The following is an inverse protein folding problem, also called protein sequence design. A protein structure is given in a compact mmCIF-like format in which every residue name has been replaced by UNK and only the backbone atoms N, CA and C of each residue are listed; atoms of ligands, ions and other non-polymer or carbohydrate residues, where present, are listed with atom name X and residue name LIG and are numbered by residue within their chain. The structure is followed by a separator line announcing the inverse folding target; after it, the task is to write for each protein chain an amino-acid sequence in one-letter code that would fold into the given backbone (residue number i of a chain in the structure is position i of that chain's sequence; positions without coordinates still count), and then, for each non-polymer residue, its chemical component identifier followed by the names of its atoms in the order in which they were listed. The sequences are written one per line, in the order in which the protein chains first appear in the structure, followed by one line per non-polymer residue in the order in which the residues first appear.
data_IF_651636910245
#
_entry.id   IF_651636910245
#
_cell.length_a   1.000
_cell.length_b   1.000
_cell.length_c   1.000
_cell.angle_alpha   90.00
_cell.angle_beta   90.00
_cell.angle_gamma   90.00
#
_symmetry.space_group_name_H-M   'P 1'
#
loop_
_entity.id
_entity.type
_entity.pdbx_description
1 polymer ?
#
# COMPACT_ATOMS: atom_id res chain seq x y z
N UNK A 1 0.31 30.10 -36.24
CA UNK A 1 0.52 29.09 -35.54
C UNK A 1 -1.03 28.55 -35.73
N UNK A 2 -0.35 27.20 -36.45
CA UNK A 2 -1.87 26.45 -37.16
C UNK A 2 -2.57 25.62 -36.07
N UNK A 3 -3.69 25.81 -36.37
CA UNK A 3 -4.84 25.28 -34.88
C UNK A 3 -4.95 23.75 -35.45
N UNK A 4 -4.22 22.66 -36.16
CA UNK A 4 -3.61 21.25 -36.32
C UNK A 4 -2.31 20.99 -35.03
N UNK A 5 -1.35 22.16 -35.13
CA UNK A 5 -0.49 22.06 -34.48
C UNK A 5 -0.73 21.72 -32.76
N UNK A 6 -1.97 23.12 -32.64
CA UNK A 6 -2.19 22.71 -30.96
C UNK A 6 -2.96 21.99 -30.63
N UNK A 7 -4.21 21.27 -31.81
CA UNK A 7 -4.67 20.46 -31.35
C UNK A 7 -3.78 19.21 -31.05
N UNK A 8 -2.56 18.96 -31.80
CA UNK A 8 -1.51 17.69 -31.57
C UNK A 8 -0.64 17.54 -30.65
N UNK A 9 -0.56 18.96 -30.08
CA UNK A 9 -0.29 18.77 -28.45
C UNK A 9 -0.76 19.20 -27.87
N UNK A 10 -2.07 19.37 -27.60
CA UNK A 10 -3.24 18.99 -26.63
C UNK A 10 -3.27 17.04 -26.15
N UNK A 11 -3.36 16.47 -27.16
CA UNK A 11 -3.95 14.95 -27.51
C UNK A 11 -2.42 14.51 -26.81
N UNK A 12 -1.04 14.85 -27.12
CA UNK A 12 0.46 14.27 -26.49
C UNK A 12 0.34 14.53 -24.68
N UNK A 13 -0.56 15.63 -24.49
CA UNK A 13 -0.25 16.18 -23.23
C UNK A 13 -1.26 15.26 -22.16
N UNK A 14 -2.12 14.48 -22.67
CA UNK A 14 -3.58 13.93 -22.16
C UNK A 14 -2.76 12.38 -21.90
N UNK A 15 -2.32 12.15 -23.03
CA UNK A 15 -1.84 10.89 -23.20
C UNK A 15 -0.72 10.51 -21.73
N UNK A 16 -0.13 10.92 -20.88
CA UNK A 16 1.05 11.21 -20.24
C UNK A 16 0.60 10.68 -18.68
N UNK A 17 -0.65 10.89 -18.25
CA UNK A 17 -0.60 10.59 -17.03
C UNK A 17 -1.18 9.04 -16.25
N UNK A 18 -0.95 8.36 -16.99
CA UNK A 18 -1.36 6.52 -16.57
C UNK A 18 -0.49 5.99 -15.88
N UNK A 19 0.50 6.71 -15.55
CA UNK A 19 1.66 5.69 -14.44
C UNK A 19 0.61 5.60 -13.09
N UNK A 20 1.07 4.60 -12.32
CA UNK A 20 0.27 4.11 -10.89
C UNK A 20 0.76 5.46 -10.34
N UNK A 21 -0.33 5.96 -9.79
CA UNK A 21 -0.54 7.92 -9.15
C UNK A 21 -0.56 7.39 -7.33
N UNK A 22 0.48 7.25 -6.71
CA UNK A 22 0.32 7.68 -5.17
C UNK A 22 0.25 9.00 -4.81
N UNK A 23 -0.67 9.04 -4.24
CA UNK A 23 -1.25 10.47 -3.88
C UNK A 23 -0.88 10.49 -2.25
N UNK A 24 -0.07 11.67 -2.73
CA UNK A 24 0.71 12.30 -0.94
C UNK A 24 -0.67 12.04 0.12
N UNK A 25 -1.52 12.83 -0.34
CA UNK A 25 -2.68 13.00 0.64
C UNK A 25 -3.16 11.76 1.32
N UNK A 26 -3.08 10.41 0.58
CA UNK A 26 -3.85 9.58 0.94
C UNK A 26 -2.67 8.65 1.86
N UNK A 27 -1.14 9.16 1.99
CA UNK A 27 -0.36 8.25 2.68
C UNK A 27 -0.70 9.08 3.97
N UNK A 28 -0.74 10.15 3.96
CA UNK A 28 -0.53 11.47 5.09
C UNK A 28 -1.47 11.07 5.87
N UNK A 29 -3.03 11.00 5.57
CA UNK A 29 -4.11 10.76 6.00
C UNK A 29 -3.43 9.66 6.91
N UNK A 30 -3.00 8.46 6.75
CA UNK A 30 -3.10 7.52 7.81
C UNK A 30 -1.80 7.85 9.21
N UNK A 31 -1.26 8.95 9.20
CA UNK A 31 -0.69 9.25 9.91
C UNK A 31 -0.90 9.71 11.12
N UNK A 32 -0.76 9.13 12.13
CA UNK A 32 -1.47 9.20 13.46
C UNK A 32 -2.73 8.38 13.48
N UNK A 33 -3.23 7.58 13.13
CA UNK A 33 -4.55 6.96 13.58
C UNK A 33 -4.43 5.24 13.85
N UNK A 34 -5.14 4.71 14.54
CA UNK A 34 -5.22 3.94 15.18
C UNK A 34 -4.96 2.46 14.48
N UNK A 35 -4.11 1.69 15.21
CA UNK A 35 -3.80 0.57 14.06
C UNK A 35 -5.13 -0.52 13.83
N UNK A 36 -6.08 -0.34 14.84
CA UNK A 36 -7.46 -0.70 14.25
C UNK A 36 -8.46 -0.31 12.98
N UNK A 37 -7.61 0.63 12.46
CA UNK A 37 -8.16 1.03 11.35
C UNK A 37 -8.26 0.04 10.72
N UNK A 38 -6.97 -0.26 10.72
CA UNK A 38 -6.58 -0.91 8.91
C UNK A 38 -7.07 -2.44 9.08
N UNK A 39 -7.12 -2.80 10.63
CA UNK A 39 -7.39 -4.13 10.91
C UNK A 39 -9.31 -4.32 10.74
N UNK A 40 -9.59 -2.91 10.57
CA UNK A 40 -11.02 -2.91 10.14
C UNK A 40 -11.47 -2.08 8.91
N UNK A 41 -10.39 -2.18 7.94
CA UNK A 41 -10.28 -1.32 6.96
C UNK A 41 -11.14 -2.30 5.55
N UNK A 42 -12.12 -1.55 5.12
CA UNK A 42 -12.53 -2.52 3.90
C UNK A 42 -11.62 -3.07 2.44
N UNK A 43 -10.76 -2.38 2.21
CA UNK A 43 -10.09 -2.50 1.71
C UNK A 43 -8.78 -3.57 1.80
N UNK A 44 -7.92 -3.27 3.41
CA UNK A 44 -6.89 -3.89 3.74
C UNK A 44 -7.75 -5.52 3.92
N UNK A 45 -8.66 -5.50 5.02
CA UNK A 45 -9.15 -6.83 4.87
C UNK A 45 -9.58 -7.96 3.95
N UNK A 46 -9.20 -7.34 3.11
CA UNK A 46 -9.46 -8.67 1.60
C UNK A 46 -7.97 -8.71 1.05
N UNK A 47 -7.04 -8.66 1.93
CA UNK A 47 -5.64 -8.51 1.80
C UNK A 47 -4.61 -9.70 2.39
N UNK A 48 -4.05 -10.43 1.89
CA UNK A 48 -3.10 -10.54 2.91
C UNK A 48 -2.24 -9.94 3.45
N UNK A 49 -1.66 -10.01 4.91
CA UNK A 49 -1.25 -9.30 5.59
C UNK A 49 -0.15 -9.94 6.31
N UNK A 50 1.16 -9.45 5.65
CA UNK A 50 2.47 -9.88 6.37
C UNK A 50 2.81 -8.90 7.78
N UNK A 51 2.90 -9.11 9.16
CA UNK A 51 3.58 -8.86 9.93
C UNK A 51 4.70 -8.97 10.58
N UNK A 52 5.63 -8.45 10.71
CA UNK A 52 7.12 -8.09 11.33
C UNK A 52 7.10 -6.98 12.38
N UNK A 53 7.99 -7.21 13.49
CA UNK A 53 8.76 -6.28 14.50
C UNK A 53 9.98 -5.47 14.17
N UNK A 54 10.70 -4.81 14.44
CA UNK A 54 12.01 -4.36 14.23
C UNK A 54 13.05 -4.19 15.57
N UNK A 55 13.90 -4.52 15.74
CA UNK A 55 14.37 -4.69 16.95
C UNK A 55 14.14 -3.25 17.97
N UNK A 56 13.77 -2.27 17.44
CA UNK A 56 13.07 -0.89 17.81
C UNK A 56 11.95 -1.06 18.25
N UNK A 57 10.88 -2.22 18.03
CA UNK A 57 9.39 -2.43 18.92
C UNK A 57 8.47 -1.78 17.40
N UNK A 58 9.31 -1.61 16.36
CA UNK A 58 8.02 -1.05 15.20
C UNK A 58 8.01 -1.73 14.45
N UNK A 59 6.02 -1.88 14.61
CA UNK A 59 5.49 -2.94 13.97
C UNK A 59 5.67 -2.93 12.43
N UNK A 60 5.51 -3.28 11.55
CA UNK A 60 5.27 -3.29 10.06
C UNK A 60 4.30 -4.12 9.55
N UNK A 61 3.12 -3.93 9.02
CA UNK A 61 2.14 -4.46 8.46
C UNK A 61 2.73 -4.16 6.86
N UNK A 62 2.46 -5.16 5.59
CA UNK A 62 2.55 -5.32 4.31
C UNK A 62 1.27 -6.17 3.87
N UNK A 63 0.40 -5.17 3.80
CA UNK A 63 -0.70 -5.52 2.79
C UNK A 63 -0.76 -5.55 1.45
N UNK A 64 -1.13 -6.52 0.81
CA UNK A 64 -0.10 -7.03 -0.67
C UNK A 64 -1.45 -7.76 -1.25
N UNK A 65 -1.56 -6.37 -2.32
CA UNK A 65 -2.64 -6.54 -3.08
C UNK A 65 -2.06 -7.65 -4.88
N UNK A 66 -2.44 -8.88 -4.48
CA UNK A 66 -1.80 -10.12 -6.01
C UNK A 66 -2.63 -10.97 -4.97
N UNK A 67 -3.15 -12.02 -6.19
CA UNK A 67 -4.05 -13.21 -5.79
C UNK A 67 -2.98 -14.24 -5.90
N UNK A 68 -1.53 -13.95 -7.16
CA UNK A 68 -0.67 -14.78 -7.63
C UNK A 68 0.26 -14.89 -6.33
N UNK A 69 0.92 -13.74 -5.53
CA UNK A 69 1.50 -13.75 -4.50
C UNK A 69 1.35 -14.46 -3.40
N UNK A 70 0.23 -14.92 -3.21
CA UNK A 70 -0.19 -15.96 -1.88
C UNK A 70 0.96 -17.32 -2.48
N UNK A 71 1.23 -17.48 -3.35
CA UNK A 71 1.72 -18.68 -3.94
C UNK A 71 2.91 -18.82 -3.86
N UNK A 72 3.67 -17.41 -3.60
CA UNK A 72 5.29 -16.67 -2.84
C UNK A 72 5.57 -17.20 -1.11
N UNK A 73 4.20 -16.76 -1.07
CA UNK A 73 4.74 -17.22 0.66
C UNK A 73 4.52 -19.01 0.61
N UNK A 74 3.49 -19.75 0.33
CA UNK A 74 3.40 -20.79 0.07
C UNK A 74 4.70 -21.53 -0.11
N UNK A 75 5.40 -20.95 -1.29
CA UNK A 75 6.91 -21.26 -1.25
C UNK A 75 8.02 -20.87 -0.56
N UNK A 76 7.61 -20.06 0.04
CA UNK A 76 8.75 -19.31 1.36
C UNK A 76 8.35 -20.08 2.42
N UNK A 77 8.22 -20.64 2.48
CA UNK A 77 7.71 -21.64 3.79
C UNK A 77 6.48 -21.17 4.73
N UNK A 78 5.65 -20.05 4.00
CA UNK A 78 4.65 -19.10 5.30
C UNK A 78 3.20 -19.78 4.90
N UNK A 79 3.04 -20.75 6.32
CA UNK A 79 1.27 -21.12 6.85
C UNK A 79 1.23 -19.95 7.12
N UNK A 80 -0.33 -19.28 6.70
CA UNK A 80 -0.85 -18.02 7.52
C UNK A 80 -0.51 -17.64 9.17
N UNK A 81 0.26 -16.76 9.12
CA UNK A 81 0.51 -16.37 10.62
C UNK A 81 2.01 -16.66 10.72
N UNK A 82 3.30 -17.74 9.73
CA UNK A 82 4.87 -18.08 10.24
C UNK A 82 5.17 -17.14 10.20
N UNK A 83 6.90 -17.26 10.31
CA UNK A 83 7.92 -16.64 10.05
C UNK A 83 8.01 -17.01 8.73
N UNK A 84 8.18 -16.49 7.31
CA UNK A 84 8.75 -16.63 6.63
C UNK A 84 10.47 -16.01 5.91
N UNK A 85 10.93 -16.89 4.90
CA UNK A 85 12.27 -15.95 4.26
C UNK A 85 12.15 -15.24 3.58
N UNK A 86 12.45 -13.93 3.98
CA UNK A 86 12.57 -12.74 3.49
C UNK A 86 13.20 -12.82 1.83
N UNK A 87 14.17 -13.22 1.41
CA UNK A 87 15.47 -13.51 1.05
C UNK A 87 14.50 -14.29 -0.65
N UNK A 88 13.60 -15.10 -0.09
CA UNK A 88 13.22 -16.54 -1.02
C UNK A 88 11.16 -15.56 -1.66
N UNK A 89 11.08 -15.20 -0.55
CA UNK A 89 9.59 -13.82 -1.11
C UNK A 89 10.18 -12.98 -2.17
N UNK A 90 11.08 -12.59 -2.00
CA UNK A 90 11.87 -11.24 -2.55
C UNK A 90 12.02 -11.79 -4.04
N UNK A 91 12.95 -12.96 -3.85
CA UNK A 91 13.08 -13.51 -5.31
C UNK A 91 11.78 -13.97 -6.06
N UNK A 92 10.53 -14.33 -5.25
CA UNK A 92 9.80 -15.20 -6.29
C UNK A 92 8.55 -13.39 -6.29
N UNK A 93 8.66 -12.66 -5.71
CA UNK A 93 7.81 -11.48 -5.90
C UNK A 93 8.33 -10.54 -6.90
N UNK A 94 9.59 -10.60 -7.16
CA UNK A 94 10.25 -9.70 -7.86
C UNK A 94 9.65 -9.04 -9.87
N UNK A 95 9.29 -10.71 -10.01
CA UNK A 95 8.67 -10.76 -11.55
C UNK A 95 7.53 -10.65 -11.48
N UNK A 96 6.47 -10.06 -10.02
CA UNK A 96 5.09 -10.18 -10.27
C UNK A 96 4.72 -8.42 -10.01
N UNK A 97 3.91 -7.65 -10.75
CA UNK A 97 3.52 -6.57 -10.54
C UNK A 97 2.56 -6.67 -9.18
N UNK A 98 3.13 -5.91 -8.03
CA UNK A 98 2.22 -5.76 -6.90
C UNK A 98 2.28 -4.97 -6.60
N UNK A 99 1.49 -4.48 -5.52
CA UNK A 99 1.62 -3.54 -4.80
C UNK A 99 1.61 -3.84 -3.06
N UNK A 100 2.70 -3.37 -2.95
CA UNK A 100 3.08 -3.75 -1.30
C UNK A 100 2.31 -2.39 -0.73
N UNK A 101 1.50 -2.97 0.42
CA UNK A 101 0.52 -1.80 0.98
C UNK A 101 1.40 -1.68 2.64
N UNK A 102 2.57 -0.87 2.94
CA UNK A 102 3.16 -0.95 3.39
C UNK A 102 3.45 0.23 4.94
N UNK A 103 2.92 -0.39 6.17
CA UNK A 103 2.24 0.53 7.23
C UNK A 103 3.58 0.13 8.57
N UNK A 104 4.18 1.38 8.96
CA UNK A 104 4.62 1.42 9.91
C UNK A 104 3.90 2.20 11.18
N UNK A 105 4.05 0.89 12.47
CA UNK A 105 3.10 1.39 13.72
C UNK A 105 4.40 1.24 14.72
N UNK A 106 3.96 2.14 15.94
CA UNK A 106 4.33 2.30 16.55
C UNK A 106 3.49 2.83 17.81
N UNK A 107 3.63 2.61 18.92
CA UNK A 107 2.76 2.34 20.19
C UNK A 107 1.14 2.23 19.98
N UNK A 108 0.62 1.46 18.97
CA UNK A 108 -0.17 1.13 18.27
C UNK A 108 -1.22 2.17 17.41
N UNK A 109 0.09 3.30 17.16
CA UNK A 109 -0.75 4.03 15.80
C UNK A 109 0.14 3.86 14.49
N UNK A 110 -0.31 4.26 13.86
CA UNK A 110 0.42 4.66 12.22
C UNK A 110 1.15 5.53 12.41
N UNK A 111 2.11 5.32 12.53
CA UNK A 111 3.62 6.31 12.06
C UNK A 111 3.79 6.64 10.63
N UNK A 112 3.77 5.80 9.55
CA UNK A 112 3.76 6.05 8.38
C UNK A 112 3.03 4.96 7.24
N UNK A 113 2.61 5.46 6.73
CA UNK A 113 2.54 4.30 5.12
C UNK A 113 3.30 4.78 3.72
N UNK A 114 3.78 4.00 3.32
CA UNK A 114 4.68 3.79 2.68
C UNK A 114 4.38 2.23 1.43
N UNK A 115 3.55 2.98 0.52
CA UNK A 115 3.27 1.84 -0.89
C UNK A 115 4.49 1.60 -1.74
N UNK A 116 4.84 0.62 -1.85
CA UNK A 116 6.15 0.28 -2.86
C UNK A 116 5.88 -0.94 -4.16
N UNK A 117 6.53 -0.72 -5.34
CA UNK A 117 5.59 -1.16 -6.11
C UNK A 117 4.88 -0.50 -7.26
N UNK A 118 3.60 -1.59 -7.92
CA UNK A 118 2.64 -0.57 -8.82
C UNK A 118 1.67 -0.25 -8.30
N UNK A 119 1.63 0.32 -7.24
CA UNK A 119 0.13 1.24 -6.57
C UNK A 119 -0.25 2.27 -6.99
N UNK A 120 -1.39 2.61 -6.46
CA UNK A 120 -2.24 3.30 -7.29
C UNK A 120 -3.25 3.48 -6.03
N UNK A 121 -3.03 5.07 -5.57
CA UNK A 121 -4.10 5.31 -4.49
C UNK A 121 -5.10 6.39 -5.40
N UNK A 122 -5.86 6.16 -3.59
CA UNK A 122 -7.61 6.86 -4.53
C UNK A 122 -8.17 7.36 -3.20
N UNK A 123 -9.22 7.66 -2.65
CA UNK A 123 -9.77 8.26 -1.35
C UNK A 123 -10.01 6.74 -0.72
N UNK A 124 -10.57 6.01 -1.41
CA UNK A 124 -10.97 4.74 -1.01
C UNK A 124 -9.96 4.20 -0.15
N UNK A 125 -8.62 4.28 -0.52
CA UNK A 125 -7.47 3.71 0.83
C UNK A 125 -7.45 4.06 1.89
N UNK A 126 -8.06 5.54 2.09
CA UNK A 126 -7.54 6.84 2.89
C UNK A 126 -8.40 6.47 4.47
N UNK A 127 -8.18 6.66 5.30
CA UNK A 127 -8.92 5.90 6.59
C UNK A 127 -10.78 6.18 6.96
N UNK A 128 -11.40 5.37 7.10
CA UNK A 128 -12.55 5.29 7.36
C UNK A 128 -12.80 6.90 8.35
N UNK A 129 -14.38 6.97 8.13
CA UNK A 129 -14.64 8.55 8.45
C UNK A 129 -14.70 8.16 9.70
N UNK A 130 -15.03 7.30 10.50
CA UNK A 130 -14.54 7.25 12.28
C UNK A 130 -13.64 7.23 13.12
N UNK A 131 -12.57 7.00 11.79
CA UNK A 131 -10.96 7.05 12.85
C UNK A 131 -10.71 8.62 12.56
N UNK A 132 -11.24 9.45 11.30
CA UNK A 132 -11.15 10.88 11.14
C UNK A 132 -11.47 11.22 12.33
N UNK A 133 -12.58 11.17 12.69
CA UNK A 133 -13.64 11.92 13.82
C UNK A 133 -12.10 11.71 15.27
N UNK A 134 -11.52 10.37 15.40
CA UNK A 134 -10.78 10.06 16.97
C UNK A 134 -9.75 11.56 16.85
N UNK A 135 -9.17 11.40 15.41
CA UNK A 135 -7.89 12.29 15.01
C UNK A 135 -8.16 13.89 16.05
N UNK A 136 -9.09 14.02 16.02
CA UNK A 136 -9.09 15.65 16.42
C UNK A 136 -10.23 15.49 17.78
N UNK A 137 -9.97 14.84 18.80
CA UNK A 137 -9.88 14.74 19.86
C UNK A 137 -8.71 14.75 20.80
#
# INVERSE_FOLDING_TARGET
MNSLKLTILLVVAFLMTACATVRKQDLDAWVGIPVEALDTHSVFLTMPVYKSTTSSGVEVRNYTNSEDVARCFSSAGGRNGGKHDHSVFTTCSTSRIVCNNIFYIKDGVVSEYAPTGNCYTDATVQPQTRFLRLRAQ
#
